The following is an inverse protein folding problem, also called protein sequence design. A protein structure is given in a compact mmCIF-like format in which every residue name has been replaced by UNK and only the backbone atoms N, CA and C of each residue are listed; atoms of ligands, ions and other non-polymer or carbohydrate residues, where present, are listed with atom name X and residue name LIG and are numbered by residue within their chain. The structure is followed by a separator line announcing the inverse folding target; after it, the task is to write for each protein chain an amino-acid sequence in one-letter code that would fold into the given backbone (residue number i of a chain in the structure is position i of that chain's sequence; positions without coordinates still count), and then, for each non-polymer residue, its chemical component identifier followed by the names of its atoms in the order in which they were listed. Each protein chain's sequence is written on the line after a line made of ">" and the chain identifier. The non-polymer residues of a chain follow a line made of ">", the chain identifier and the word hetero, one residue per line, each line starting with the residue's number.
data_IF_666516497528
#
_entry.id   IF_666516497528
#
_cell.length_a   1.000
_cell.length_b   1.000
_cell.length_c   1.000
_cell.angle_alpha   90.00
_cell.angle_beta   90.00
_cell.angle_gamma   90.00
#
_symmetry.space_group_name_H-M   'P 1'
#
loop_
_entity.id
_entity.type
_entity.pdbx_description
1 polymer ?
#
# COMPACT_ATOMS: atom_id res chain seq x y z
N UNK A 1 -7.84 -21.11 19.81
CA UNK A 1 -6.69 -21.04 20.20
C UNK A 1 -5.74 -19.75 20.17
N UNK A 2 -5.07 -19.30 21.13
CA UNK A 2 -4.35 -17.75 20.46
C UNK A 2 -2.69 -18.52 21.18
N UNK A 3 -2.18 -17.90 20.61
CA UNK A 3 -0.49 -18.44 20.86
C UNK A 3 0.26 -17.03 20.61
N UNK A 4 1.65 -17.47 21.32
CA UNK A 4 2.67 -15.85 20.99
C UNK A 4 2.63 -15.78 19.35
N UNK A 5 2.93 -14.18 19.54
CA UNK A 5 3.24 -13.65 18.39
C UNK A 5 3.92 -14.94 17.22
N UNK A 6 4.08 -14.73 16.16
CA UNK A 6 4.51 -15.53 15.60
C UNK A 6 5.84 -14.86 14.44
N UNK A 7 6.77 -15.21 14.20
CA UNK A 7 7.87 -14.60 13.31
C UNK A 7 8.30 -14.59 12.10
N UNK A 8 7.69 -13.99 10.90
CA UNK A 8 7.55 -14.45 9.44
C UNK A 8 8.28 -13.31 8.94
N UNK A 9 9.08 -13.90 7.54
CA UNK A 9 9.53 -13.01 6.91
C UNK A 9 9.02 -13.04 5.60
N UNK A 10 8.91 -11.77 5.32
CA UNK A 10 8.27 -11.17 4.00
C UNK A 10 8.91 -11.35 3.03
N UNK A 11 8.55 -11.46 1.68
CA UNK A 11 9.45 -11.07 0.09
C UNK A 11 10.79 -10.14 0.50
N UNK A 12 10.22 -9.43 1.07
CA UNK A 12 11.42 -8.16 1.20
C UNK A 12 12.35 -8.56 2.12
N UNK A 13 12.09 -9.24 2.73
CA UNK A 13 13.09 -10.29 3.57
C UNK A 13 13.20 -9.28 5.00
N UNK A 14 12.09 -8.71 5.18
CA UNK A 14 11.51 -7.62 6.61
C UNK A 14 10.68 -8.83 7.70
N UNK A 15 11.10 -9.02 8.76
CA UNK A 15 10.85 -9.28 10.13
C UNK A 15 9.27 -8.78 10.16
N UNK A 16 8.31 -9.92 10.43
CA UNK A 16 7.21 -9.05 11.12
C UNK A 16 7.04 -10.24 12.08
N UNK A 17 6.29 -9.78 13.23
CA UNK A 17 5.88 -10.21 14.40
C UNK A 17 4.22 -10.12 14.27
N UNK A 18 3.40 -11.54 14.11
CA UNK A 18 2.48 -11.63 13.81
C UNK A 18 1.71 -12.10 14.77
N UNK A 19 0.69 -11.33 15.36
CA UNK A 19 -0.39 -12.39 16.49
C UNK A 19 -1.28 -12.64 15.69
N UNK A 20 -1.90 -13.51 16.28
CA UNK A 20 -3.11 -14.41 15.73
C UNK A 20 -4.10 -15.41 16.07
N UNK A 21 -5.41 -15.49 16.39
CA UNK A 21 -6.13 -16.34 16.49
C UNK A 21 -6.54 -17.27 15.79
N UNK A 22 -7.47 -18.85 16.49
CA UNK A 22 -8.09 -19.06 15.36
C UNK A 22 -9.23 -19.60 16.12
N UNK A 23 -10.30 -19.51 15.91
CA UNK A 23 -11.52 -20.09 16.93
C UNK A 23 -12.08 -21.84 16.01
N UNK A 24 -11.87 -22.43 16.54
CA UNK A 24 -12.53 -24.14 15.79
C UNK A 24 -13.56 -24.77 16.70
N UNK A 25 -14.14 -25.75 16.14
CA UNK A 25 -15.22 -26.63 16.83
C UNK A 25 -14.64 -28.00 16.31
N UNK A 26 -15.01 -28.72 17.29
CA UNK A 26 -14.99 -30.32 16.56
C UNK A 26 -16.38 -30.44 16.18
N UNK A 27 -16.18 -30.97 14.74
CA UNK A 27 -16.90 -31.56 13.59
C UNK A 27 -17.43 -32.48 13.88
N UNK A 28 -16.12 -33.65 13.94
CA UNK A 28 -16.29 -35.35 14.26
C UNK A 28 -15.61 -35.47 15.09
N UNK A 29 -16.17 -35.91 16.19
CA UNK A 29 -15.67 -36.42 17.65
C UNK A 29 -14.67 -37.93 17.08
N UNK A 30 -15.26 -38.90 16.61
CA UNK A 30 -14.38 -40.08 15.63
C UNK A 30 -13.34 -39.90 15.35
N UNK A 31 -12.59 -38.79 14.40
CA UNK A 31 -11.93 -38.55 14.15
C UNK A 31 -10.63 -37.55 14.61
N UNK A 32 -11.77 -37.06 15.38
CA UNK A 32 -10.96 -36.04 16.72
C UNK A 32 -10.34 -36.64 17.33
N UNK A 33 -10.68 -37.94 18.00
CA UNK A 33 -10.52 -38.95 19.05
C UNK A 33 -9.26 -40.19 18.75
N UNK A 34 -9.30 -40.46 17.32
CA UNK A 34 -8.58 -40.97 16.22
C UNK A 34 -7.24 -40.55 16.03
N UNK A 35 -7.18 -38.97 16.02
CA UNK A 35 -6.30 -38.25 15.42
C UNK A 35 -5.52 -37.72 16.73
N UNK A 36 -6.43 -37.53 18.02
CA UNK A 36 -5.21 -36.65 18.86
C UNK A 36 -5.78 -37.65 20.12
N UNK A 37 -6.23 -38.81 20.25
CA UNK A 37 -6.43 -39.65 21.62
C UNK A 37 -7.19 -38.82 22.35
N UNK A 38 -8.22 -38.02 21.87
CA UNK A 38 -9.03 -37.06 23.04
C UNK A 38 -8.50 -36.47 23.36
N UNK A 39 -7.08 -35.81 23.31
CA UNK A 39 -6.15 -34.57 23.69
C UNK A 39 -6.66 -33.60 23.45
N UNK A 40 -6.68 -32.01 23.67
CA UNK A 40 -6.85 -30.80 23.44
C UNK A 40 -5.27 -30.42 23.14
N UNK A 41 -4.37 -30.61 24.01
CA UNK A 41 -3.63 -30.42 23.78
C UNK A 41 -2.40 -30.58 22.79
N UNK A 42 -2.24 -31.75 22.69
CA UNK A 42 -2.04 -32.72 21.41
C UNK A 42 -2.84 -31.93 19.82
N UNK A 43 -3.86 -31.49 19.96
CA UNK A 43 -4.48 -30.76 18.94
C UNK A 43 -4.11 -29.69 18.85
N UNK A 44 -4.01 -28.53 20.10
CA UNK A 44 -3.67 -27.38 19.60
C UNK A 44 -2.07 -27.03 19.04
N UNK A 45 -1.28 -28.43 19.74
CA UNK A 45 -0.22 -27.86 19.25
C UNK A 45 -0.21 -28.50 17.66
N UNK A 46 -1.05 -29.69 16.99
CA UNK A 46 -0.79 -29.44 15.03
C UNK A 46 -1.39 -28.21 14.92
N UNK A 47 -2.69 -28.06 15.41
CA UNK A 47 -3.03 -26.59 15.02
C UNK A 47 -2.12 -25.59 14.95
N UNK A 48 -1.46 -25.13 16.04
CA UNK A 48 -0.41 -23.99 15.65
C UNK A 48 0.46 -24.18 14.73
N UNK A 49 1.25 -25.53 14.62
CA UNK A 49 1.87 -26.00 13.42
C UNK A 49 1.37 -25.10 11.96
N UNK A 50 -0.13 -26.10 11.76
CA UNK A 50 -0.42 -25.46 10.61
C UNK A 50 -0.84 -24.25 10.45
N UNK A 51 -1.49 -23.60 11.50
CA UNK A 51 -1.49 -22.10 11.47
C UNK A 51 -0.49 -21.47 11.34
N UNK A 52 1.58 -21.78 12.06
CA UNK A 52 2.24 -20.82 11.66
C UNK A 52 2.55 -21.11 9.98
N UNK A 53 2.53 -22.51 9.92
CA UNK A 53 2.80 -22.71 7.76
C UNK A 53 1.36 -22.13 6.90
N UNK A 54 0.83 -21.99 7.49
CA UNK A 54 -0.15 -20.91 6.57
C UNK A 54 0.12 -19.81 6.77
N UNK A 55 0.50 -19.03 8.17
CA UNK A 55 0.84 -17.89 8.11
C UNK A 55 1.84 -17.44 7.17
N UNK A 56 3.58 -18.26 7.37
CA UNK A 56 4.52 -18.33 6.80
C UNK A 56 4.39 -18.23 5.39
N UNK A 57 3.25 -19.29 4.41
CA UNK A 57 3.30 -19.03 2.97
C UNK A 57 2.78 -17.76 2.63
N UNK A 58 1.40 -17.62 3.32
CA UNK A 58 0.72 -16.34 2.80
C UNK A 58 1.53 -15.07 2.72
N UNK A 59 2.53 -14.40 4.06
CA UNK A 59 2.72 -13.46 4.21
C UNK A 59 4.13 -12.97 3.99
N UNK A 60 4.87 -14.39 3.30
CA UNK A 60 6.12 -14.74 2.59
C UNK A 60 6.09 -14.53 1.27
N UNK A 61 5.58 -14.25 0.92
CA UNK A 61 5.12 -14.12 -0.63
C UNK A 61 4.32 -12.59 -0.98
N UNK A 62 4.45 -12.08 0.11
CA UNK A 62 3.87 -10.35 0.01
C UNK A 62 4.77 -9.27 0.66
N UNK A 63 4.22 -8.21 0.68
CA UNK A 63 5.03 -6.99 0.84
C UNK A 63 4.61 -6.50 2.11
N UNK A 64 5.27 -5.96 2.88
CA UNK A 64 4.66 -5.19 4.37
C UNK A 64 3.37 -4.42 4.05
N UNK A 65 3.36 -3.84 2.68
CA UNK A 65 2.57 -3.01 2.40
C UNK A 65 1.42 -3.24 1.66
N UNK A 66 1.07 -4.75 1.03
CA UNK A 66 0.13 -5.08 1.06
C UNK A 66 -0.27 -5.75 2.23
N UNK A 67 0.13 -6.67 3.06
CA UNK A 67 -0.34 -6.88 4.35
C UNK A 67 -1.05 -5.84 5.12
N UNK A 68 -0.25 -4.63 4.83
CA UNK A 68 -1.37 -3.45 6.00
C UNK A 68 -2.17 -2.57 5.47
N UNK A 69 -2.35 -2.24 4.09
CA UNK A 69 -3.27 -1.11 3.20
C UNK A 69 -4.09 -1.89 2.76
N UNK A 70 -5.03 -3.07 2.80
CA UNK A 70 -5.96 -2.83 2.52
C UNK A 70 -6.72 -4.33 2.04
N UNK A 71 -6.20 -5.50 1.40
CA UNK A 71 -7.07 -6.51 1.03
C UNK A 71 -6.76 -7.66 2.64
N UNK A 72 -6.93 -7.38 3.49
CA UNK A 72 -6.82 -8.14 4.68
C UNK A 72 -8.19 -8.52 4.83
N UNK A 73 -9.34 -8.58 4.25
CA UNK A 73 -10.26 -9.60 4.36
C UNK A 73 -10.18 -11.03 3.43
N UNK A 74 -9.86 -10.34 2.04
CA UNK A 74 -9.53 -11.47 1.32
C UNK A 74 -8.45 -12.75 1.85
N UNK A 75 -7.84 -12.01 2.26
CA UNK A 75 -6.34 -12.31 2.62
C UNK A 75 -6.53 -13.65 4.27
N UNK A 76 -7.75 -12.85 5.06
CA UNK A 76 -8.11 -13.48 5.97
C UNK A 76 -8.84 -14.84 5.49
N UNK A 77 -9.78 -14.55 4.68
CA UNK A 77 -10.30 -15.57 4.03
C UNK A 77 -9.72 -16.76 3.45
N UNK A 78 -8.90 -16.37 2.15
CA UNK A 78 -8.24 -17.59 1.67
C UNK A 78 -7.40 -18.51 2.85
N UNK A 79 -6.81 -17.77 3.75
CA UNK A 79 -6.12 -18.24 4.89
C UNK A 79 -6.97 -19.06 5.99
N UNK A 80 -8.16 -18.71 6.01
CA UNK A 80 -9.33 -19.45 6.50
C UNK A 80 -9.78 -20.92 5.77
N UNK A 81 -9.83 -21.04 4.49
CA UNK A 81 -9.90 -21.92 3.23
C UNK A 81 -8.89 -22.85 3.57
N UNK A 82 -7.64 -22.21 3.68
CA UNK A 82 -6.47 -23.07 3.50
C UNK A 82 -5.85 -24.11 4.51
N UNK A 83 -6.12 -23.46 5.88
CA UNK A 83 -6.46 -23.89 7.16
C UNK A 83 -7.14 -24.96 7.65
N UNK A 84 -8.71 -24.84 6.85
CA UNK A 84 -9.41 -25.97 6.64
C UNK A 84 -9.21 -27.14 6.25
N UNK A 85 -9.16 -26.34 4.74
CA UNK A 85 -8.31 -27.96 3.68
C UNK A 85 -7.40 -28.54 4.75
N UNK A 86 -6.50 -28.31 5.47
CA UNK A 86 -5.38 -28.70 6.46
C UNK A 86 -5.70 -29.08 7.24
N UNK A 87 -6.70 -29.14 8.18
CA UNK A 87 -7.10 -29.69 9.13
C UNK A 87 -8.32 -30.67 9.01
N UNK A 88 -8.52 -31.16 8.30
CA UNK A 88 -9.76 -32.14 7.65
C UNK A 88 -9.38 -33.16 8.16
N UNK A 89 -8.26 -33.82 8.40
CA UNK A 89 -7.81 -34.99 8.83
C UNK A 89 -8.22 -35.14 10.54
N UNK A 90 -8.08 -33.60 10.95
CA UNK A 90 -8.26 -33.88 12.60
C UNK A 90 -9.39 -33.59 13.05
N UNK A 91 -10.37 -33.86 12.54
CA UNK A 91 -11.81 -33.92 13.18
C UNK A 91 -12.22 -32.57 13.32
N UNK A 92 -11.77 -31.51 13.17
CA UNK A 92 -12.28 -30.26 13.25
C UNK A 92 -12.36 -29.35 12.12
N UNK A 93 -13.10 -28.12 12.33
CA UNK A 93 -13.33 -26.95 11.47
C UNK A 93 -12.91 -25.78 12.30
N UNK A 94 -12.26 -24.80 10.81
CA UNK A 94 -11.92 -23.92 11.47
C UNK A 94 -13.54 -22.64 11.25
N UNK A 95 -13.66 -22.13 12.69
CA UNK A 95 -14.48 -21.10 12.50
C UNK A 95 -14.56 -19.84 11.45
N UNK A 96 -12.99 -19.22 12.52
CA UNK A 96 -12.94 -17.72 12.30
C UNK A 96 -11.39 -17.81 12.45
N UNK A 97 -10.37 -17.47 11.33
CA UNK A 97 -8.86 -16.93 11.26
C UNK A 97 -8.91 -16.01 11.62
N UNK A 98 -8.41 -14.89 12.54
CA UNK A 98 -7.91 -13.59 12.35
C UNK A 98 -6.64 -13.02 13.22
N UNK A 99 -5.84 -12.15 11.87
CA UNK A 99 -4.85 -11.64 12.69
C UNK A 99 -5.33 -10.02 13.37
N UNK A 100 -4.89 -10.36 15.15
CA UNK A 100 -5.08 -9.47 15.59
C UNK A 100 -3.95 -7.94 15.48
N UNK A 101 -2.64 -8.79 15.43
CA UNK A 101 -1.98 -7.19 14.82
C UNK A 101 -0.41 -7.80 14.46
N UNK A 102 -0.04 -6.74 13.40
CA UNK A 102 1.33 -6.92 12.54
C UNK A 102 1.92 -5.89 12.99
N UNK A 103 3.18 -6.45 13.50
CA UNK A 103 4.20 -5.66 14.11
C UNK A 103 5.94 -5.61 13.82
N UNK A 104 6.58 -4.83 13.62
CA UNK A 104 7.82 -4.79 13.06
C UNK A 104 8.71 -5.30 14.37
N UNK A 105 9.96 -6.17 14.63
CA UNK A 105 10.28 -5.59 15.81
C UNK A 105 11.44 -4.79 16.32
N UNK A 106 11.03 -4.70 17.24
CA UNK A 106 11.44 -2.83 17.82
C UNK A 106 13.23 -2.78 17.58
N UNK A 107 13.69 -3.43 17.60
CA UNK A 107 15.25 -3.21 17.34
C UNK A 107 15.65 -2.53 15.51
N UNK A 108 14.20 -3.30 14.62
CA UNK A 108 14.50 -2.39 13.23
C UNK A 108 13.64 -1.76 12.84
N UNK A 109 12.52 -1.51 14.09
CA UNK A 109 11.18 -0.06 13.85
C UNK A 109 11.89 1.27 13.61
N UNK A 110 13.15 1.79 13.97
CA UNK A 110 13.40 3.13 14.25
C UNK A 110 14.13 2.75 12.43
N UNK A 111 14.87 2.39 12.03
CA UNK A 111 15.43 2.71 11.05
C UNK A 111 15.02 1.86 9.75
N UNK A 112 13.72 1.42 9.97
CA UNK A 112 12.95 0.75 8.78
C UNK A 112 11.73 2.76 8.43
N UNK A 113 11.42 3.27 9.91
CA UNK A 113 10.66 4.59 9.44
C UNK A 113 11.76 5.31 9.05
N UNK A 114 12.94 5.44 9.43
CA UNK A 114 13.37 6.77 9.27
C UNK A 114 13.60 6.54 7.83
N UNK A 115 13.89 5.26 6.96
CA UNK A 115 14.17 5.13 5.97
C UNK A 115 12.69 5.60 5.22
N UNK A 116 11.32 5.35 5.58
CA UNK A 116 10.46 5.49 5.13
C UNK A 116 10.23 6.90 4.93
N UNK A 117 10.47 7.68 6.16
CA UNK A 117 10.34 9.27 6.36
C UNK A 117 11.35 9.72 4.71
N UNK A 118 12.44 9.08 4.83
CA UNK A 118 13.79 10.04 4.18
C UNK A 118 12.70 9.43 2.48
N UNK A 119 12.51 8.29 2.13
CA UNK A 119 11.77 8.02 0.93
C UNK A 119 10.54 9.14 0.38
N UNK A 120 9.51 9.14 1.63
CA UNK A 120 8.35 10.29 2.13
C UNK A 120 8.71 11.41 1.26
N UNK A 121 9.59 12.00 2.08
CA UNK A 121 10.92 13.25 1.86
C UNK A 121 11.63 13.49 0.46
N UNK A 122 12.18 12.50 -0.13
CA UNK A 122 12.59 12.48 -1.36
C UNK A 122 11.17 12.63 -2.36
N UNK A 123 10.47 11.63 -2.21
CA UNK A 123 9.69 11.84 -3.23
C UNK A 123 8.69 13.20 -3.04
N UNK A 124 8.47 13.69 -2.03
CA UNK A 124 7.54 14.61 -1.67
C UNK A 124 8.50 15.72 -2.08
N UNK A 125 9.92 16.31 -2.32
CA UNK A 125 10.84 17.15 -2.75
C UNK A 125 11.15 16.67 -4.33
N UNK A 126 10.70 15.85 -4.92
CA UNK A 126 10.62 15.47 -6.44
C UNK A 126 9.62 16.55 -6.72
N UNK A 127 8.39 16.17 -6.51
CA UNK A 127 7.25 16.55 -7.01
C UNK A 127 6.83 17.89 -6.71
N UNK A 128 7.45 18.54 -5.52
CA UNK A 128 7.64 19.82 -5.80
C UNK A 128 8.53 20.62 -6.04
N UNK A 129 9.25 20.12 -6.78
CA UNK A 129 10.50 20.25 -8.00
C UNK A 129 9.45 20.76 -9.36
N UNK A 130 9.00 19.26 -9.70
CA UNK A 130 8.24 19.20 -10.88
C UNK A 130 7.17 20.60 -10.77
N UNK A 131 6.31 20.64 -10.29
CA UNK A 131 5.51 21.73 -10.03
C UNK A 131 6.42 22.76 -9.79
N UNK A 132 7.40 23.40 -9.54
CA UNK A 132 7.97 24.64 -9.57
C UNK A 132 8.32 24.76 -10.79
N UNK A 133 8.62 23.62 -11.39
CA UNK A 133 9.00 23.64 -12.90
C UNK A 133 8.38 24.34 -14.43
N UNK A 134 6.95 23.16 -14.15
CA UNK A 134 6.01 23.69 -14.58
C UNK A 134 5.06 25.03 -14.57
N UNK A 135 5.36 25.21 -13.41
CA UNK A 135 4.95 26.68 -13.10
C UNK A 135 5.56 27.93 -13.58
N UNK A 136 7.35 27.45 -13.73
CA UNK A 136 8.02 28.53 -14.41
C UNK A 136 7.65 28.55 -16.17
N UNK A 137 7.72 27.00 -16.64
CA UNK A 137 7.03 27.21 -17.83
C UNK A 137 6.21 27.82 -18.38
N UNK A 138 5.30 27.43 -17.89
CA UNK A 138 3.45 28.21 -17.84
C UNK A 138 3.73 30.01 -17.89
N UNK A 139 4.62 30.16 -16.50
CA UNK A 139 4.67 31.84 -16.22
C UNK A 139 5.53 32.34 -17.56
N UNK A 140 6.83 31.67 -18.01
CA UNK A 140 7.00 32.16 -19.28
C UNK A 140 6.29 32.22 -20.41
N UNK A 141 5.59 31.48 -20.97
CA UNK A 141 4.94 31.33 -22.17
C UNK A 141 3.92 32.16 -21.93
N UNK A 142 3.53 32.76 -20.62
CA UNK A 142 2.51 33.49 -20.78
C UNK A 142 2.68 35.43 -20.63
N UNK A 143 4.53 35.38 -20.46
CA UNK A 143 4.59 36.41 -20.41
C UNK A 143 5.44 36.92 -21.52
N UNK A 144 5.71 35.63 -22.37
CA UNK A 144 6.09 36.28 -23.92
C UNK A 144 4.65 36.28 -24.73
N UNK A 145 3.57 35.41 -24.73
CA UNK A 145 2.66 35.63 -24.87
C UNK A 145 1.84 37.17 -25.10
N UNK A 146 2.37 37.79 -23.84
CA UNK A 146 2.10 39.15 -23.48
C UNK A 146 2.82 39.65 -24.18
N UNK A 147 3.95 39.63 -24.19
CA UNK A 147 4.61 40.42 -25.24
C UNK A 147 4.66 40.53 -26.66
N UNK A 148 4.14 39.38 -27.17
CA UNK A 148 3.59 39.28 -28.63
C UNK A 148 2.61 39.85 -29.25
N UNK A 149 1.45 39.87 -28.00
CA UNK A 149 -0.17 40.68 -28.10
C UNK A 149 0.27 42.18 -28.26
N UNK A 150 0.92 42.91 -27.02
CA UNK A 150 1.27 43.91 -26.94
C UNK A 150 2.15 44.94 -27.97
N UNK A 151 3.29 44.04 -28.36
CA UNK A 151 3.81 43.99 -29.55
C UNK A 151 3.38 45.09 -31.27
N UNK A 152 2.07 43.47 -31.03
CA UNK A 152 1.20 43.51 -32.46
C UNK A 152 0.23 44.40 -32.36
N UNK A 153 -0.18 44.81 -30.92
CA UNK A 153 -1.32 45.68 -30.66
C UNK A 153 -0.36 46.94 -31.15
N UNK A 154 0.36 47.76 -30.46
CA UNK A 154 1.21 48.47 -31.36
C UNK A 154 1.60 48.57 -32.30
N UNK A 155 2.05 47.92 -33.06
CA UNK A 155 2.01 47.82 -34.58
C UNK A 155 0.93 48.56 -35.56
N UNK A 156 -0.40 47.83 -35.08
CA UNK A 156 -1.33 48.10 -35.16
C UNK A 156 -1.99 49.68 -35.13
N UNK A 157 -1.68 49.83 -34.14
CA UNK A 157 -1.77 51.56 -34.08
C UNK A 157 -1.15 52.20 -34.73
N UNK A 158 0.09 51.88 -34.34
CA UNK A 158 0.91 52.92 -35.11
C UNK A 158 0.65 53.09 -36.97
N UNK A 159 0.21 51.71 -37.57
CA UNK A 159 -0.32 51.63 -38.84
C UNK A 159 -1.42 52.85 -39.15
N UNK A 160 -2.31 52.61 -38.06
CA UNK A 160 -3.72 53.33 -38.00
C UNK A 160 -3.52 55.26 -37.85
N UNK A 161 -2.30 55.20 -37.01
CA UNK A 161 -2.18 57.00 -36.72
C UNK A 161 -1.24 56.74 -38.30
N UNK A 162 -0.72 56.23 -39.22
CA UNK A 162 -0.01 56.49 -39.91
C UNK A 162 -0.47 56.86 -41.27
N UNK A 163 -1.87 55.86 -41.32
CA UNK A 163 -3.05 56.27 -42.30
C UNK A 163 -3.84 57.29 -42.42
N UNK A 164 -4.25 57.72 -40.56
CA UNK A 164 -4.52 58.73 -40.44
C UNK A 164 -4.09 59.91 -40.78
N UNK A 165 -2.85 59.91 -40.38
CA UNK A 165 -2.18 61.29 -41.02
C UNK A 165 -1.75 61.29 -42.33
N UNK A 166 -1.60 60.54 -43.69
CA UNK A 166 -1.64 60.46 -44.55
C UNK A 166 -2.84 60.81 -45.09
N UNK A 167 -3.65 60.38 -44.87
CA UNK A 167 -4.92 60.77 -45.07
C UNK A 167 -5.44 62.57 -44.78
N UNK A 168 -4.90 62.97 -43.51
CA UNK A 168 -5.37 64.17 -43.21
C UNK A 168 -4.35 65.45 -44.06
N UNK A 169 -2.94 64.89 -44.70
CA UNK A 169 -2.20 65.22 -45.10
C UNK A 169 -2.40 65.41 -47.01
N UNK A 170 -3.60 64.56 -47.67
CA UNK A 170 -3.84 64.65 -48.68
C UNK A 170 -4.77 65.74 -48.73
N UNK A 171 -5.75 65.97 -47.87
CA UNK A 171 -6.71 66.86 -47.59
C UNK A 171 -6.69 67.77 -47.46
N UNK A 172 -5.36 68.46 -47.13
CA UNK A 172 -5.02 69.93 -46.33
C UNK A 172 -3.14 70.38 -47.76
#
# INVERSE_FOLDING_TARGET
>A
LDEEPDRILTVESKYLLVDSFIKYRISDVLTFYKANNGSFNSLNSLLGQRQEFVLKNNFGKRTVKELVSGERDELMNIMLNTLNDSVSDLGVEIIDFRVKRIDLPSNLSNSVYERMRTERNRLAEELRSEGKEISREIRAIADKDKVVILAEAYKKAELLRGEGDAEAARIY
#
